data_IF_753141780366
#
_entry.id   IF_753141780366
#
_cell.length_a   1.000
_cell.length_b   1.000
_cell.length_c   1.000
_cell.angle_alpha   90.00
_cell.angle_beta   90.00
_cell.angle_gamma   90.00
#
_symmetry.space_group_name_H-M   'P 1'
#
loop_
_entity.id
_entity.type
_entity.pdbx_description
1 polymer ?
#
# COMPACT_ATOMS: atom_id res chain seq x y z
N UNK A 1 7.94 7.72 -9.00
CA UNK A 1 6.97 8.53 -8.39
C UNK A 1 7.28 8.58 -6.93
N UNK A 2 7.13 9.62 -5.44
CA UNK A 2 7.79 9.64 -4.60
C UNK A 2 6.82 8.61 -3.68
N UNK A 3 6.52 8.69 -2.40
CA UNK A 3 5.72 8.41 -1.71
C UNK A 3 4.98 9.94 -1.34
N UNK A 4 5.44 10.88 -0.83
CA UNK A 4 4.59 11.98 -1.12
C UNK A 4 3.73 11.94 -2.17
N UNK A 5 3.87 11.77 -3.13
CA UNK A 5 2.84 12.11 -4.24
C UNK A 5 1.76 10.81 -3.82
N UNK A 6 2.30 9.70 -3.88
CA UNK A 6 1.01 8.53 -3.72
C UNK A 6 0.33 9.07 -2.61
N UNK A 7 0.73 10.02 -1.36
CA UNK A 7 -0.12 9.84 -0.16
C UNK A 7 -1.05 10.99 -0.60
N UNK A 8 -0.67 12.27 -1.67
CA UNK A 8 -1.65 13.19 -2.23
C UNK A 8 -2.53 12.74 -2.74
N UNK A 9 -2.23 11.56 -3.50
CA UNK A 9 -3.47 10.83 -4.86
C UNK A 9 -3.92 9.69 -3.76
N UNK A 10 -4.18 9.67 -2.69
CA UNK A 10 -4.39 8.24 -1.85
C UNK A 10 -5.62 7.78 -2.60
N UNK A 11 -6.82 8.57 -2.55
CA UNK A 11 -8.24 8.43 -3.04
C UNK A 11 -8.16 7.71 -4.49
N UNK A 12 -7.35 7.74 -5.60
CA UNK A 12 -7.20 7.84 -7.02
C UNK A 12 -6.16 6.78 -7.18
N UNK A 13 -5.19 6.29 -5.82
CA UNK A 13 -4.35 5.04 -5.88
C UNK A 13 -4.48 3.73 -5.30
N UNK A 14 -5.98 4.17 -4.74
CA UNK A 14 -6.63 3.21 -3.98
C UNK A 14 -6.70 1.62 -4.93
N UNK A 15 -7.61 1.89 -6.31
CA UNK A 15 -7.85 0.70 -7.17
C UNK A 15 -6.37 0.08 -7.37
N UNK A 16 -5.53 0.58 -7.75
CA UNK A 16 -3.97 0.81 -8.29
C UNK A 16 -3.74 -0.76 -7.39
N UNK A 17 -3.36 0.16 -5.52
CA UNK A 17 -3.03 -0.48 -4.63
C UNK A 17 -4.03 -1.78 -4.47
N UNK A 18 -5.39 -1.74 -4.90
CA UNK A 18 -5.90 -2.98 -5.33
C UNK A 18 -5.52 -4.10 -6.09
N UNK A 19 -5.31 -3.93 -6.90
CA UNK A 19 -5.28 -4.41 -8.23
C UNK A 19 -3.65 -5.80 -7.74
N UNK A 20 -2.57 -4.93 -7.01
CA UNK A 20 -1.51 -5.05 -7.11
C UNK A 20 -1.70 -5.99 -5.18
N UNK A 21 -2.20 -5.92 -4.79
CA UNK A 21 -2.52 -6.56 -3.71
C UNK A 21 -4.46 -6.77 -3.00
N UNK A 22 -4.62 -7.57 -3.85
CA UNK A 22 -6.18 -7.91 -3.81
C UNK A 22 -6.94 -8.29 -2.48
N UNK A 23 -6.26 -8.69 -1.55
CA UNK A 23 -6.97 -8.94 -0.33
C UNK A 23 -6.91 -8.04 0.69
N UNK A 24 -6.79 -6.52 0.19
CA UNK A 24 -6.82 -5.19 1.20
C UNK A 24 -8.39 -5.01 0.59
N UNK A 25 -9.16 -3.89 1.20
CA UNK A 25 -10.59 -3.35 0.94
C UNK A 25 -10.28 -2.22 1.05
N UNK A 26 -11.35 -1.27 0.88
CA UNK A 26 -11.46 -0.04 0.47
C UNK A 26 -11.24 0.53 1.81
N UNK A 27 -12.06 -0.14 2.96
CA UNK A 27 -11.94 0.61 3.98
C UNK A 27 -10.69 0.46 4.87
N UNK A 28 -9.69 -0.78 4.57
CA UNK A 28 -8.76 -1.02 4.65
C UNK A 28 -7.92 0.25 4.50
N UNK A 29 -7.85 0.75 3.01
CA UNK A 29 -7.33 1.75 2.30
C UNK A 29 -7.43 2.92 2.84
N UNK A 30 -8.71 2.95 3.34
CA UNK A 30 -9.32 4.48 3.73
C UNK A 30 -8.35 4.96 5.57
N UNK A 31 -8.36 3.79 5.59
CA UNK A 31 -8.12 3.73 7.45
C UNK A 31 -6.18 3.91 7.47
N UNK A 32 -5.59 3.57 6.47
CA UNK A 32 -4.45 4.06 6.31
C UNK A 32 -4.17 5.35 6.02
N UNK A 33 -5.37 5.69 4.91
CA UNK A 33 -5.06 6.80 4.44
C UNK A 33 -3.03 7.79 4.20
N UNK A 34 -3.02 7.00 3.29
CA UNK A 34 -1.75 7.08 2.89
C UNK A 34 -0.40 6.90 3.95
N UNK A 35 -0.54 6.51 4.87
CA UNK A 35 0.56 6.04 5.89
C UNK A 35 1.42 5.31 5.12
N UNK A 36 2.42 5.17 4.76
CA UNK A 36 3.09 3.76 4.22
C UNK A 36 3.55 2.76 5.58
N UNK A 37 3.98 2.85 6.35
CA UNK A 37 4.14 2.08 7.66
C UNK A 37 2.60 1.53 7.79
N UNK A 38 1.88 2.03 8.08
CA UNK A 38 0.42 1.57 7.64
C UNK A 38 -0.12 0.17 7.01
N UNK A 39 0.07 0.92 5.93
CA UNK A 39 0.36 -0.06 4.54
C UNK A 39 1.23 -1.24 4.45
N UNK A 40 2.36 -0.98 5.19
CA UNK A 40 2.96 -2.11 5.22
C UNK A 40 2.36 -2.97 6.44
N UNK A 41 2.07 -2.43 7.47
CA UNK A 41 1.11 -3.23 8.53
C UNK A 41 0.11 -4.13 7.77
N UNK A 42 -0.50 -3.49 7.11
CA UNK A 42 -1.84 -4.13 6.87
C UNK A 42 -1.18 -5.14 6.03
N UNK A 43 -0.55 -5.09 4.99
CA UNK A 43 0.07 -6.24 4.20
C UNK A 43 0.61 -6.93 5.03
N UNK A 44 1.53 -6.97 5.80
CA UNK A 44 2.38 -7.81 7.12
C UNK A 44 0.40 -8.83 7.46
N UNK A 45 -0.07 -8.42 8.14
CA UNK A 45 -1.20 -9.00 8.37
C UNK A 45 -2.22 -9.89 7.78
N UNK A 46 -2.48 -9.32 6.36
CA UNK A 46 -3.51 -10.16 5.11
C UNK A 46 -2.61 -11.00 4.74
N UNK A 47 -1.29 -10.72 4.67
CA UNK A 47 -0.96 -11.81 3.92
C UNK A 47 0.31 -12.71 4.79
N UNK A 48 0.72 -11.87 5.75
CA UNK A 48 1.63 -12.74 6.52
C UNK A 48 3.03 -12.51 6.04
N UNK A 49 3.09 -11.82 5.24
CA UNK A 49 4.59 -11.66 5.19
C UNK A 49 5.33 -10.55 6.31
N UNK A 50 6.61 -11.00 6.62
CA UNK A 50 7.55 -10.27 7.34
C UNK A 50 7.75 -8.86 6.49
N UNK A 51 7.53 -7.77 7.67
CA UNK A 51 7.36 -6.18 7.79
C UNK A 51 8.23 -6.05 6.74
N UNK A 52 9.59 -6.30 6.50
CA UNK A 52 10.14 -5.95 5.52
C UNK A 52 10.24 -6.73 4.35
N UNK A 53 9.49 -7.42 3.87
CA UNK A 53 9.15 -8.27 2.74
C UNK A 53 8.04 -6.86 1.95
N UNK A 54 6.88 -6.62 3.26
CA UNK A 54 6.07 -5.82 2.59
C UNK A 54 6.49 -4.67 2.00
N UNK A 55 7.46 -3.89 3.17
CA UNK A 55 7.91 -2.75 2.66
C UNK A 55 8.74 -3.01 0.91
N UNK A 56 9.40 -3.94 0.92
CA UNK A 56 10.07 -4.05 -0.54
C UNK A 56 8.74 -4.44 -1.45
N UNK A 57 7.39 -5.07 -1.06
CA UNK A 57 6.95 -4.78 -2.46
C UNK A 57 6.20 -3.56 -2.68
N UNK A 58 6.09 -2.96 -1.55
CA UNK A 58 5.40 -1.16 -1.95
C UNK A 58 6.33 -0.67 -2.36
N UNK A 59 7.61 -0.98 -2.21
CA UNK A 59 8.76 -0.12 -2.91
C UNK A 59 9.14 -0.29 -4.53
N UNK A 60 8.67 -1.56 -4.61
CA UNK A 60 8.56 -1.88 -6.05
C UNK A 60 7.34 -1.60 -6.36
N UNK A 61 6.24 -1.69 -6.07
CA UNK A 61 5.34 -1.18 -6.71
C UNK A 61 5.11 0.69 -7.20
N UNK A 62 6.15 0.83 -6.01
CA UNK A 62 6.02 2.60 -6.12
C UNK A 62 7.26 2.72 -7.60
N UNK A 63 8.03 1.92 -7.62
CA UNK A 63 8.84 2.12 -8.75
C UNK A 63 8.21 2.42 -10.29
N UNK A 64 7.00 1.10 -10.46
CA UNK A 64 6.50 1.21 -11.55
C UNK A 64 5.78 1.95 -11.98
N UNK A 65 5.41 3.18 -11.32
CA UNK A 65 4.81 4.43 -11.39
C UNK A 65 5.36 5.58 -11.99
#
# INVERSE_FOLDING_TARGET
MNWNAVQSRWRTLMPSIRASWSELTEDDLEEVGGDMAGLASLIHERYGLPRGEAERQIESWLVGR
#
